data_IF_966929845476
#
_entry.id   IF_966929845476
#
_cell.length_a   1.000
_cell.length_b   1.000
_cell.length_c   1.000
_cell.angle_alpha   90.00
_cell.angle_beta   90.00
_cell.angle_gamma   90.00
#
_symmetry.space_group_name_H-M   'P 1'
#
loop_
_entity.id
_entity.type
_entity.pdbx_description
1 polymer ?
#
# COMPACT_ATOMS: atom_id res chain seq x y z
N UNK A 1 -21.99 -26.54 -5.53
CA UNK A 1 -21.15 -27.15 -5.80
C UNK A 1 -20.28 -28.30 -4.90
N UNK A 2 -20.44 -29.53 -5.72
CA UNK A 2 -19.40 -30.74 -5.09
C UNK A 2 -18.47 -30.34 -4.64
N UNK A 3 -17.64 -31.56 -4.14
CA UNK A 3 -16.25 -31.10 -3.34
C UNK A 3 -15.08 -30.96 -4.61
N UNK A 4 -15.51 -32.15 -5.61
CA UNK A 4 -14.68 -32.19 -6.82
C UNK A 4 -14.47 -31.21 -7.93
N UNK A 5 -15.76 -30.41 -7.69
CA UNK A 5 -15.73 -29.17 -8.58
C UNK A 5 -14.75 -28.14 -7.75
N UNK A 6 -15.05 -27.87 -6.53
CA UNK A 6 -14.54 -27.16 -5.60
C UNK A 6 -12.93 -27.51 -6.01
N UNK A 7 -12.54 -29.17 -5.75
CA UNK A 7 -10.90 -29.38 -5.52
C UNK A 7 -10.66 -29.15 -7.12
N UNK A 8 -11.45 -29.17 -8.55
CA UNK A 8 -10.98 -29.20 -10.02
C UNK A 8 -10.86 -27.32 -9.54
N UNK A 9 -11.28 -26.27 -9.44
CA UNK A 9 -11.21 -24.70 -9.19
C UNK A 9 -10.02 -24.34 -8.60
N UNK A 10 -9.58 -24.80 -7.45
CA UNK A 10 -8.98 -24.86 -6.62
C UNK A 10 -7.01 -25.56 -7.93
N UNK A 11 -7.35 -26.00 -8.24
CA UNK A 11 -6.34 -26.67 -8.76
C UNK A 11 -6.05 -25.65 -10.45
N UNK A 12 -6.75 -25.22 -11.00
CA UNK A 12 -6.99 -24.54 -12.36
C UNK A 12 -6.12 -23.73 -12.36
N UNK A 13 -5.63 -23.33 -12.82
CA UNK A 13 -4.10 -22.27 -13.41
C UNK A 13 -5.30 -20.88 -14.07
N UNK A 14 -6.31 -21.24 -14.62
CA UNK A 14 -7.07 -20.52 -15.26
C UNK A 14 -8.12 -19.73 -14.22
N UNK A 15 -7.99 -20.04 -13.22
CA UNK A 15 -9.22 -19.74 -11.85
C UNK A 15 -8.61 -18.18 -11.37
N UNK A 16 -10.33 -17.57 -11.84
CA UNK A 16 -9.58 -16.23 -11.12
C UNK A 16 -8.87 -15.60 -9.88
N UNK A 17 -8.41 -14.85 -9.99
CA UNK A 17 -7.78 -14.62 -8.14
C UNK A 17 -9.05 -14.54 -7.10
N UNK A 18 -9.41 -13.50 -7.55
CA UNK A 18 -10.48 -13.75 -6.21
C UNK A 18 -11.14 -14.63 -5.84
N UNK A 19 -11.42 -15.58 -7.19
CA UNK A 19 -11.98 -17.32 -7.15
C UNK A 19 -10.95 -17.77 -6.32
N UNK A 20 -10.13 -18.05 -6.40
CA UNK A 20 -8.72 -18.72 -5.46
C UNK A 20 -9.27 -17.98 -4.14
N UNK A 21 -8.86 -16.58 -4.07
CA UNK A 21 -9.11 -16.16 -2.58
C UNK A 21 -10.29 -16.27 -1.91
N UNK A 22 -11.52 -16.34 -2.54
CA UNK A 22 -12.66 -16.66 -1.57
C UNK A 22 -13.08 -18.64 -1.54
N UNK A 23 -11.92 -19.31 -2.20
CA UNK A 23 -12.22 -20.95 -2.08
C UNK A 23 -11.38 -20.77 -0.95
N UNK A 24 -10.45 -20.12 -0.78
CA UNK A 24 -9.05 -20.44 0.70
C UNK A 24 -9.93 -19.92 1.89
N UNK A 25 -10.64 -18.48 1.67
CA UNK A 25 -11.53 -17.89 2.88
C UNK A 25 -12.84 -18.96 3.71
N UNK A 26 -13.55 -19.42 2.21
CA UNK A 26 -14.52 -20.31 2.81
C UNK A 26 -14.64 -21.91 3.16
N UNK A 27 -13.42 -22.24 2.11
CA UNK A 27 -13.47 -24.20 2.15
C UNK A 27 -11.76 -24.40 2.77
N UNK A 28 -11.45 -24.18 4.17
CA UNK A 28 -10.15 -24.69 4.68
C UNK A 28 -9.26 -25.87 4.18
N UNK A 29 -10.42 -26.60 3.88
CA UNK A 29 -9.48 -28.49 3.14
C UNK A 29 -8.66 -27.92 1.55
N UNK A 30 -9.45 -26.93 0.80
CA UNK A 30 -8.83 -26.87 -0.17
C UNK A 30 -7.39 -26.10 -0.18
N UNK A 31 -6.96 -25.26 1.15
CA UNK A 31 -5.90 -24.44 0.99
C UNK A 31 -4.78 -25.31 0.75
N UNK A 32 -4.36 -26.44 0.99
CA UNK A 32 -2.95 -27.17 0.17
C UNK A 32 -3.68 -27.12 -1.27
N UNK A 33 -4.32 -27.06 -1.77
CA UNK A 33 -4.83 -27.12 -3.03
C UNK A 33 -4.65 -26.25 -3.86
N UNK A 34 -4.57 -24.64 -3.68
CA UNK A 34 -4.65 -23.54 -3.78
C UNK A 34 -3.15 -23.16 -3.62
N UNK A 35 -2.38 -23.61 -2.44
CA UNK A 35 -0.97 -23.15 -2.15
C UNK A 35 -0.17 -24.00 -3.53
N UNK A 36 -0.90 -24.68 -4.42
CA UNK A 36 0.11 -25.60 -5.67
C UNK A 36 -0.64 -24.91 -6.91
N UNK A 37 -1.71 -24.60 -6.80
CA UNK A 37 -1.71 -23.94 -7.91
C UNK A 37 -1.11 -22.58 -8.51
N UNK A 38 -0.63 -22.77 -9.81
CA UNK A 38 0.49 -21.79 -10.43
C UNK A 38 0.15 -20.63 -10.49
N UNK A 39 -0.95 -20.37 -9.89
CA UNK A 39 -1.58 -18.59 -10.76
C UNK A 39 -2.31 -17.89 -9.16
N UNK A 40 -2.16 -18.94 -7.97
CA UNK A 40 -2.40 -18.29 -6.66
C UNK A 40 -1.24 -17.36 -6.17
N UNK A 41 -1.78 -15.96 -5.81
CA UNK A 41 -0.61 -14.88 -5.75
C UNK A 41 -0.13 -14.91 -4.52
N UNK A 42 1.51 -13.90 -4.50
CA UNK A 42 1.79 -13.86 -3.41
C UNK A 42 1.32 -13.53 -1.76
N UNK A 43 0.86 -12.87 -1.88
CA UNK A 43 0.16 -12.35 -0.72
C UNK A 43 -0.84 -13.53 0.07
N UNK A 44 -1.66 -14.14 -1.23
CA UNK A 44 -2.59 -15.08 -0.32
C UNK A 44 -1.52 -16.61 0.14
N UNK A 45 0.00 -16.59 -0.72
CA UNK A 45 1.07 -17.75 -0.55
C UNK A 45 1.29 -17.34 0.97
N UNK A 46 1.91 -16.04 1.53
CA UNK A 46 2.06 -14.91 2.41
C UNK A 46 1.00 -15.68 3.51
N UNK A 47 -0.46 -15.25 3.27
CA UNK A 47 -1.25 -15.46 4.19
C UNK A 47 -1.30 -17.15 4.42
N UNK A 48 -1.27 -17.92 3.34
CA UNK A 48 -1.56 -19.61 3.58
C UNK A 48 -0.48 -20.26 4.99
N UNK A 49 0.86 -19.73 4.32
CA UNK A 49 2.08 -20.03 5.27
C UNK A 49 2.10 -19.79 7.39
N UNK A 50 0.92 -18.22 6.84
CA UNK A 50 0.69 -17.53 8.15
C UNK A 50 0.17 -17.89 9.37
N UNK A 51 -1.20 -19.58 8.62
CA UNK A 51 -2.41 -20.08 9.39
C UNK A 51 -1.21 -21.43 10.04
N UNK A 52 -0.23 -21.58 9.75
CA UNK A 52 0.86 -22.71 10.53
C UNK A 52 -0.15 -24.40 10.32
N UNK A 53 -0.77 -24.41 9.15
CA UNK A 53 -1.14 -25.20 8.33
C UNK A 53 -0.02 -26.49 8.07
N UNK A 54 0.23 -27.49 8.43
CA UNK A 54 1.29 -28.69 8.37
C UNK A 54 1.40 -29.09 6.67
N UNK A 55 -0.27 -29.21 5.99
CA UNK A 55 -0.45 -29.57 4.77
C UNK A 55 -0.16 -28.58 3.71
N UNK A 56 -0.61 -27.56 3.74
CA UNK A 56 -0.24 -25.87 3.75
C UNK A 56 0.91 -25.76 3.65
N UNK A 57 1.57 -25.91 4.48
CA UNK A 57 3.43 -25.57 4.86
C UNK A 57 4.08 -26.92 3.88
N UNK A 58 3.69 -28.00 3.45
CA UNK A 58 4.20 -28.73 2.95
C UNK A 58 3.76 -28.28 1.06
N UNK A 59 2.78 -28.01 1.04
CA UNK A 59 2.29 -27.24 -0.16
C UNK A 59 3.49 -26.64 -0.67
N UNK A 60 3.62 -25.19 0.22
CA UNK A 60 4.19 -24.35 0.20
C UNK A 60 5.63 -24.81 -0.30
N UNK A 61 6.14 -25.51 0.55
CA UNK A 61 7.59 -26.33 0.33
C UNK A 61 7.94 -27.02 -0.73
N UNK A 62 6.72 -27.75 -1.30
CA UNK A 62 7.05 -28.79 -2.91
C UNK A 62 7.21 -27.58 -4.10
N UNK A 63 6.10 -26.13 -4.01
CA UNK A 63 5.88 -25.10 -4.78
C UNK A 63 7.76 -24.90 -5.29
N UNK A 64 8.32 -24.14 -3.60
CA UNK A 64 9.77 -23.60 -3.68
C UNK A 64 10.95 -24.53 -4.49
N UNK A 65 10.51 -26.27 -3.95
CA UNK A 65 11.76 -26.71 -4.97
C UNK A 65 11.43 -27.15 -6.02
N UNK A 66 10.15 -26.76 -6.47
CA UNK A 66 9.85 -27.20 -8.33
C UNK A 66 10.73 -26.08 -9.48
N UNK A 67 10.78 -24.79 -8.16
CA UNK A 67 11.54 -23.88 -9.06
C UNK A 67 12.94 -23.48 -9.44
N UNK A 68 13.48 -23.77 -10.93
CA UNK A 68 14.53 -23.77 -11.03
C UNK A 68 15.56 -22.72 -10.56
N UNK A 69 16.79 -22.98 -10.00
CA UNK A 69 18.00 -22.10 -9.32
C UNK A 69 17.84 -21.03 -10.56
N UNK A 70 17.44 -19.79 -10.68
CA UNK A 70 17.62 -18.48 -11.69
C UNK A 70 16.39 -18.48 -12.37
N UNK A 71 15.02 -17.76 -11.32
CA UNK A 71 14.53 -16.91 -11.91
C UNK A 71 15.62 -15.35 -12.14
N UNK A 72 15.03 -14.63 -12.78
CA UNK A 72 15.68 -13.05 -12.67
C UNK A 72 15.43 -12.20 -11.58
N UNK A 73 14.85 -12.74 -10.47
CA UNK A 73 14.84 -12.37 -9.23
C UNK A 73 15.32 -13.35 -8.04
N UNK A 74 16.79 -13.91 -8.78
CA UNK A 74 17.39 -14.40 -7.71
C UNK A 74 18.43 -13.00 -7.02
N UNK A 75 17.84 -12.83 -5.56
CA UNK A 75 18.83 -11.96 -4.89
C UNK A 75 20.07 -12.46 -5.00
N UNK A 76 21.35 -11.61 -5.55
CA UNK A 76 22.42 -11.89 -5.17
C UNK A 76 23.40 -12.71 -4.19
N UNK A 77 23.44 -14.06 -4.90
CA UNK A 77 24.03 -15.02 -4.38
C UNK A 77 25.87 -14.42 -3.32
N UNK A 78 25.33 -13.52 -2.55
CA UNK A 78 26.94 -12.97 -2.07
C UNK A 78 27.79 -14.14 -2.27
N UNK A 79 29.23 -13.74 -2.60
CA UNK A 79 30.22 -14.82 -2.03
C UNK A 79 30.19 -15.55 -0.95
N UNK A 80 30.42 -16.85 -1.09
CA UNK A 80 30.08 -17.74 0.29
C UNK A 80 30.59 -16.90 1.72
N UNK A 81 29.49 -16.45 2.72
CA UNK A 81 30.12 -15.67 3.37
C UNK A 81 31.25 -16.50 4.41
N UNK A 82 32.13 -16.46 4.76
CA UNK A 82 33.13 -17.89 5.29
C UNK A 82 31.70 -17.55 6.81
N UNK A 83 31.82 -18.66 7.06
CA UNK A 83 30.49 -18.60 8.70
C UNK A 83 31.98 -18.31 9.61
N UNK A 84 32.41 -17.56 9.90
CA UNK A 84 33.21 -16.75 11.14
C UNK A 84 32.62 -17.27 12.37
N UNK A 85 33.70 -18.77 12.97
CA UNK A 85 33.24 -19.67 13.41
C UNK A 85 32.91 -18.35 14.72
N UNK A 86 31.74 -18.47 15.86
CA UNK A 86 31.58 -17.66 16.84
C UNK A 86 32.87 -17.45 17.77
N UNK A 87 33.51 -16.97 17.89
CA UNK A 87 34.45 -16.84 18.75
C UNK A 87 34.07 -15.67 19.74
N UNK A 88 34.03 -16.33 21.23
CA UNK A 88 33.09 -15.88 22.08
C UNK A 88 33.83 -14.16 22.41
N UNK A 89 32.87 -13.64 21.96
CA UNK A 89 33.42 -11.78 21.90
C UNK A 89 33.29 -11.14 23.85
N UNK A 90 34.54 -10.99 24.20
CA UNK A 90 34.93 -11.01 25.65
C UNK A 90 33.75 -9.94 25.94
N UNK A 91 33.05 -10.34 26.92
CA UNK A 91 31.98 -9.30 27.57
C UNK A 91 32.84 -8.75 28.50
N UNK A 92 33.98 -8.54 28.91
CA UNK A 92 34.77 -7.72 29.85
C UNK A 92 34.90 -6.42 29.70
N UNK A 93 35.07 -5.39 28.29
CA UNK A 93 34.65 -4.49 28.09
C UNK A 93 33.66 -3.27 28.65
N UNK A 94 32.44 -3.70 28.51
CA UNK A 94 31.35 -3.32 28.28
C UNK A 94 30.70 -3.24 30.07
N UNK A 95 31.30 -4.22 30.78
CA UNK A 95 30.82 -4.44 31.97
C UNK A 95 31.36 -3.26 33.37
N UNK A 96 32.78 -2.59 32.77
CA UNK A 96 33.40 -0.99 33.46
C UNK A 96 33.20 0.07 32.61
N UNK A 97 32.33 0.20 31.56
CA UNK A 97 31.80 1.26 31.06
C UNK A 97 30.44 1.72 32.02
N UNK A 98 29.38 0.53 32.03
CA UNK A 98 28.50 0.63 32.85
C UNK A 98 28.14 1.27 34.16
N UNK A 99 29.91 0.91 34.98
CA UNK A 99 30.31 0.93 36.32
C UNK A 99 30.55 2.24 36.53
N UNK A 100 31.60 2.96 35.37
CA UNK A 100 31.78 4.30 35.25
C UNK A 100 30.74 5.52 35.39
N UNK A 101 29.85 4.97 34.65
CA UNK A 101 28.69 6.06 34.21
C UNK A 101 27.38 5.96 35.50
N UNK A 102 27.15 4.73 36.41
CA UNK A 102 26.74 4.66 37.10
C UNK A 102 27.09 5.43 38.58
N UNK A 103 28.78 5.48 38.53
CA UNK A 103 29.61 6.02 39.60
C UNK A 103 28.99 7.88 39.54
N UNK A 104 29.61 8.09 38.13
CA UNK A 104 29.22 9.72 37.98
C UNK A 104 27.62 10.44 38.44
N UNK A 105 26.92 9.35 38.06
CA UNK A 105 25.64 9.96 38.05
C UNK A 105 24.64 10.29 39.53
N UNK A 106 25.90 8.94 40.23
CA UNK A 106 25.86 8.91 41.93
C UNK A 106 26.67 10.21 42.47
N UNK A 107 27.59 10.43 42.14
CA UNK A 107 28.21 11.53 42.64
C UNK A 107 27.43 13.06 42.66
N UNK A 108 26.82 12.93 41.25
CA UNK A 108 26.31 14.40 40.71
C UNK A 108 24.85 14.35 42.00
N UNK A 109 24.47 13.14 42.37
CA UNK A 109 23.07 13.05 42.65
C UNK A 109 23.67 13.71 44.35
N UNK A 110 24.74 13.11 45.04
CA UNK A 110 25.42 13.39 45.78
C UNK A 110 25.40 15.16 46.13
N UNK A 111 25.99 15.04 45.19
CA UNK A 111 26.49 16.62 45.34
C UNK A 111 25.51 17.63 45.32
N UNK A 112 24.37 17.42 44.56
CA UNK A 112 22.66 18.30 44.76
C UNK A 112 21.70 17.73 45.54
N UNK A 113 21.83 16.89 46.90
CA UNK A 113 21.49 16.42 47.96
C UNK A 113 22.62 17.20 48.86
N UNK A 114 23.73 17.87 48.64
CA UNK A 114 24.22 18.26 50.05
C UNK A 114 24.58 19.85 49.91
N UNK A 115 24.30 20.84 48.39
CA UNK A 115 24.19 21.99 48.53
C UNK A 115 22.52 22.63 48.61
N UNK A 116 21.64 22.12 48.93
CA UNK A 116 20.37 23.09 49.13
C UNK A 116 20.70 23.41 50.39
N UNK A 117 20.32 24.65 50.83
CA UNK A 117 20.72 25.50 52.12
C UNK A 117 19.06 25.78 51.82
N UNK A 118 18.47 26.01 53.25
CA UNK A 118 16.71 26.87 53.38
C UNK A 118 16.67 28.01 52.95
N UNK A 119 15.29 28.18 52.77
CA UNK A 119 14.67 29.79 51.80
C UNK A 119 15.14 30.76 52.65
N UNK A 120 14.65 32.21 52.12
CA UNK A 120 13.17 32.47 52.13
C UNK A 120 12.27 33.08 51.31
N UNK A 121 11.11 33.13 51.92
CA UNK A 121 9.34 33.27 51.41
C UNK A 121 9.40 35.19 51.09
N UNK A 122 8.40 35.39 49.96
CA UNK A 122 7.69 36.64 49.81
C UNK A 122 6.60 36.50 49.02
N UNK A 123 5.29 36.31 49.30
CA UNK A 123 4.46 37.21 50.14
C UNK A 123 4.06 38.02 48.77
N UNK A 124 2.86 38.11 47.98
CA UNK A 124 2.09 38.99 47.94
C UNK A 124 1.18 39.21 46.84
N UNK A 125 0.17 39.33 46.68
CA UNK A 125 -1.23 39.04 46.27
C UNK A 125 -2.28 39.81 45.10
N UNK A 126 -3.33 39.39 45.23
CA UNK A 126 -4.39 39.81 44.38
C UNK A 126 -4.41 39.34 43.25
N UNK A 127 -5.94 38.51 42.96
CA UNK A 127 -6.92 38.86 42.94
C UNK A 127 -7.48 39.47 41.49
N UNK A 128 -7.84 39.05 40.70
CA UNK A 128 -8.63 39.32 39.43
C UNK A 128 -9.77 38.56 38.91
N UNK A 129 -11.05 38.46 39.25
CA UNK A 129 -11.79 37.14 39.34
C UNK A 129 -12.44 38.63 37.89
N UNK A 130 -12.77 38.44 36.90
CA UNK A 130 -13.62 39.46 35.99
C UNK A 130 -14.27 37.94 35.16
N UNK A 131 -15.39 38.05 35.38
CA UNK A 131 -16.61 37.21 34.93
C UNK A 131 -16.32 37.94 33.39
N UNK A 132 -16.39 37.49 32.37
CA UNK A 132 -16.82 37.73 31.02
C UNK A 132 -18.53 37.04 30.32
N UNK A 133 -19.38 38.05 30.18
CA UNK A 133 -20.82 37.43 30.04
C UNK A 133 -21.04 36.72 28.93
N UNK A 134 -21.56 35.58 28.60
CA UNK A 134 -22.01 34.58 27.55
C UNK A 134 -22.76 35.98 27.17
N UNK A 135 -22.05 35.86 25.65
CA UNK A 135 -22.74 36.28 24.37
C UNK A 135 -23.31 34.80 23.73
N UNK A 136 -25.48 35.54 23.67
CA UNK A 136 -26.09 34.50 23.52
C UNK A 136 -25.71 33.98 21.56
N UNK A 137 -26.21 32.63 22.50
CA UNK A 137 -26.04 31.57 21.17
C UNK A 137 -26.81 32.27 19.63
N UNK A 138 -26.35 32.50 18.35
CA UNK A 138 -27.19 32.92 17.47
C UNK A 138 -27.92 31.69 17.00
N UNK A 139 -29.40 31.98 17.21
CA UNK A 139 -30.71 31.15 16.74
C UNK A 139 -30.36 30.09 15.63
N UNK A 140 -30.98 28.73 15.79
CA UNK A 140 -30.96 28.39 14.41
C UNK A 140 -31.75 28.30 13.28
N UNK A 141 -30.30 29.18 12.22
CA UNK A 141 -30.51 29.22 11.19
C UNK A 141 -31.61 28.21 10.53
N UNK A 142 -32.64 28.01 10.53
CA UNK A 142 -33.46 27.48 9.32
C UNK A 142 -33.00 27.15 7.89
N UNK A 143 -31.83 26.38 7.75
CA UNK A 143 -31.28 25.63 6.59
C UNK A 143 -32.45 25.22 5.80
N UNK A 144 -32.58 26.16 4.99
CA UNK A 144 -33.38 26.33 3.60
C UNK A 144 -32.70 24.96 2.44
N UNK A 145 -33.02 23.92 2.51
CA UNK A 145 -32.85 22.76 1.94
C UNK A 145 -32.17 23.29 1.07
N UNK A 146 -30.86 22.67 0.44
CA UNK A 146 -30.20 23.38 -1.02
C UNK A 146 -31.17 22.43 -2.20
N UNK A 147 -31.52 23.40 -2.92
CA UNK A 147 -31.81 22.87 -4.57
C UNK A 147 -31.21 21.39 -4.51
N UNK A 148 -32.12 20.23 -4.37
CA UNK A 148 -31.59 18.93 -4.84
C UNK A 148 -30.77 18.88 -6.11
N UNK A 149 -29.42 19.07 -6.52
CA UNK A 149 -28.91 18.73 -7.33
C UNK A 149 -29.17 17.45 -8.00
N UNK A 150 -30.01 17.20 -8.77
CA UNK A 150 -30.34 15.99 -9.50
C UNK A 150 -28.71 15.39 -9.84
N UNK A 151 -28.71 14.29 -9.40
CA UNK A 151 -27.43 13.48 -9.71
C UNK A 151 -26.65 13.66 -11.16
N UNK A 152 -26.07 13.95 -10.90
CA UNK A 152 -25.14 14.19 -12.32
C UNK A 152 -25.22 12.15 -12.92
N UNK A 153 -25.93 11.70 -13.88
CA UNK A 153 -26.01 11.09 -14.80
C UNK A 153 -24.36 10.39 -14.99
N UNK A 154 -24.10 9.47 -14.40
CA UNK A 154 -22.30 8.75 -14.34
C UNK A 154 -22.92 7.83 -16.23
N UNK A 155 -22.45 7.85 -17.20
CA UNK A 155 -21.91 6.97 -18.16
C UNK A 155 -21.61 5.68 -17.71
N UNK A 156 -20.62 5.72 -17.09
CA UNK A 156 -19.53 4.66 -16.40
C UNK A 156 -19.59 4.65 -14.92
N UNK A 157 -20.04 4.54 -13.91
CA UNK A 157 -19.97 4.85 -12.76
C UNK A 157 -18.82 3.72 -12.11
N UNK A 158 -18.35 4.49 -10.74
CA UNK A 158 -17.23 3.72 -10.29
C UNK A 158 -17.75 2.28 -9.67
N UNK A 159 -16.78 1.41 -9.91
CA UNK A 159 -17.25 -0.46 -9.13
C UNK A 159 -17.63 -0.01 -7.15
N UNK A 160 -18.71 -0.69 -7.33
CA UNK A 160 -19.08 -0.75 -5.69
C UNK A 160 -17.82 -1.52 -4.91
N UNK A 161 -17.19 -0.94 -3.39
CA UNK A 161 -16.40 -1.37 -3.40
C UNK A 161 -14.95 -0.56 -3.22
N UNK A 162 -15.03 0.01 -4.57
CA UNK A 162 -13.67 0.99 -4.55
C UNK A 162 -13.15 1.41 -3.80
N UNK A 163 -11.93 1.89 -3.97
CA UNK A 163 -11.04 1.89 -2.67
C UNK A 163 -11.10 3.64 -2.53
N UNK A 164 -11.12 4.23 -1.60
CA UNK A 164 -11.08 5.70 -1.82
C UNK A 164 -9.87 6.34 -1.14
N UNK A 165 -8.65 5.81 -2.10
CA UNK A 165 -7.17 6.32 -2.16
C UNK A 165 -6.75 7.44 -2.97
N UNK A 166 -5.57 8.31 -2.68
CA UNK A 166 -5.19 9.28 -3.57
C UNK A 166 -4.26 8.96 -4.35
N UNK A 167 -3.22 7.57 -4.44
CA UNK A 167 -2.52 7.10 -5.24
C UNK A 167 -1.91 5.68 -5.08
N UNK A 168 -2.11 4.52 -6.16
CA UNK A 168 -1.55 3.61 -5.84
C UNK A 168 -0.80 3.41 -6.91
N UNK A 169 0.23 2.13 -6.48
CA UNK A 169 0.74 1.28 -7.64
C UNK A 169 -0.01 -0.12 -7.80
N UNK A 170 0.38 -0.42 -9.15
CA UNK A 170 0.01 -1.66 -9.35
C UNK A 170 0.80 -3.02 -8.54
N UNK A 171 0.22 -4.23 -8.80
CA UNK A 171 0.74 -5.31 -8.08
C UNK A 171 2.53 -5.57 -8.70
N UNK A 172 2.27 -5.36 -9.42
CA UNK A 172 3.99 -5.33 -10.85
C UNK A 172 5.14 -4.18 -10.02
N UNK A 173 4.31 -3.20 -9.23
CA UNK A 173 5.02 -1.73 -9.38
C UNK A 173 5.46 -1.26 -10.71
N UNK A 174 5.19 -1.88 -11.94
CA UNK A 174 5.56 -1.14 -12.62
C UNK A 174 4.35 0.16 -13.76
N UNK A 175 3.51 0.23 -12.90
CA UNK A 175 2.55 1.29 -13.05
C UNK A 175 1.96 2.02 -11.50
N UNK A 176 2.40 3.23 -11.49
CA UNK A 176 1.38 3.69 -10.47
C UNK A 176 0.54 5.31 -11.15
N UNK A 177 -0.58 5.14 -10.35
CA UNK A 177 -1.58 6.18 -10.65
C UNK A 177 -1.92 6.72 -9.35
N UNK A 178 -2.58 8.55 -9.64
CA UNK A 178 -2.57 9.46 -8.59
C UNK A 178 -3.54 10.51 -9.32
N UNK A 179 -4.76 10.21 -8.30
CA UNK A 179 -5.96 11.03 -8.24
C UNK A 179 -5.58 12.35 -7.54
N UNK A 180 -5.75 13.58 -8.78
CA UNK A 180 -5.74 14.79 -8.91
C UNK A 180 -7.39 15.36 -8.18
N UNK A 181 -7.48 16.59 -7.82
CA UNK A 181 -8.60 17.10 -7.86
C UNK A 181 -9.21 16.72 -9.56
N UNK A 182 -9.28 17.37 -10.35
CA UNK A 182 -9.98 17.18 -11.81
C UNK A 182 -8.79 15.89 -12.61
N UNK A 183 -8.23 15.38 -12.00
CA UNK A 183 -7.11 14.33 -13.07
C UNK A 183 -6.83 12.91 -12.32
N UNK A 184 -6.57 12.03 -13.54
CA UNK A 184 -6.12 10.80 -12.90
C UNK A 184 -4.90 10.68 -13.63
N UNK A 185 -4.01 10.82 -13.24
CA UNK A 185 -2.42 10.45 -13.77
C UNK A 185 -1.87 9.37 -13.72
N UNK A 186 -1.57 8.10 -14.79
CA UNK A 186 -1.01 7.04 -14.66
C UNK A 186 0.02 6.67 -15.35
N UNK A 187 1.65 6.55 -14.67
CA UNK A 187 2.63 6.73 -15.06
C UNK A 187 3.43 5.04 -15.11
N UNK A 188 3.65 5.04 -16.33
CA UNK A 188 4.17 3.23 -16.19
C UNK A 188 6.03 3.46 -16.65
N UNK A 189 6.77 3.10 -16.02
CA UNK A 189 8.12 2.77 -16.06
C UNK A 189 8.51 2.20 -16.94
N UNK A 190 8.32 0.42 -17.38
CA UNK A 190 9.18 -0.26 -18.57
C UNK A 190 7.70 -0.48 -19.01
N UNK A 191 7.86 -0.25 -20.51
CA UNK A 191 7.41 -0.68 -21.78
C UNK A 191 7.67 -0.79 -23.15
N UNK A 192 6.58 -1.83 -23.95
CA UNK A 192 7.49 -2.47 -25.27
C UNK A 192 6.59 -1.21 -26.17
N UNK A 193 5.75 -0.23 -26.06
CA UNK A 193 5.21 0.29 -27.24
C UNK A 193 5.85 1.69 -27.30
N UNK A 194 6.07 2.28 -28.24
CA UNK A 194 5.57 3.81 -28.21
C UNK A 194 4.76 4.56 -28.95
N UNK A 195 4.31 5.51 -27.69
CA UNK A 195 2.84 6.41 -27.92
C UNK A 195 2.87 7.21 -28.71
N UNK A 196 1.84 7.32 -29.65
CA UNK A 196 1.50 8.34 -30.90
C UNK A 196 1.87 9.66 -30.22
N UNK A 197 1.37 9.77 -29.09
CA UNK A 197 1.52 11.03 -28.42
C UNK A 197 2.26 11.40 -27.73
N UNK A 198 2.97 12.72 -27.11
CA UNK A 198 3.77 13.23 -26.17
C UNK A 198 5.44 12.75 -26.68
N UNK A 199 5.65 12.45 -27.50
CA UNK A 199 6.87 12.24 -28.30
C UNK A 199 7.88 11.62 -27.55
N UNK A 200 7.43 10.53 -27.34
CA UNK A 200 8.28 9.26 -26.14
C UNK A 200 9.21 8.74 -27.18
N UNK A 201 11.07 8.52 -26.97
CA UNK A 201 11.66 7.23 -27.24
C UNK A 201 10.94 6.47 -26.42
N UNK A 202 11.68 4.82 -26.59
CA UNK A 202 11.23 3.82 -26.25
C UNK A 202 11.66 3.28 -24.66
N UNK A 203 12.30 4.28 -23.90
CA UNK A 203 13.03 3.78 -22.87
C UNK A 203 12.32 4.96 -21.61
N UNK A 204 11.69 5.94 -22.38
CA UNK A 204 11.08 6.88 -21.34
C UNK A 204 9.70 6.85 -20.92
N UNK A 205 9.82 6.36 -19.00
CA UNK A 205 8.23 6.10 -18.32
C UNK A 205 7.41 7.25 -19.00
N UNK A 206 6.00 6.44 -19.58
CA UNK A 206 5.14 7.57 -20.07
C UNK A 206 3.67 7.52 -19.20
N UNK A 207 3.43 9.24 -19.15
CA UNK A 207 2.29 9.13 -18.14
C UNK A 207 0.82 9.58 -19.26
N UNK A 208 -0.01 8.94 -18.55
CA UNK A 208 -1.28 9.13 -19.04
C UNK A 208 -2.00 9.94 -18.25
N UNK A 209 -3.14 11.42 -18.71
CA UNK A 209 -3.53 11.87 -18.38
C UNK A 209 -5.31 12.02 -18.67
N UNK A 210 -6.21 11.53 -18.00
CA UNK A 210 -7.53 12.23 -17.96
C UNK A 210 -8.09 13.26 -17.18
N UNK A 211 -8.55 14.21 -17.68
CA UNK A 211 -9.26 15.64 -17.02
C UNK A 211 -10.12 15.44 -16.62
N UNK A 212 -11.07 16.09 -15.39
CA UNK A 212 -12.20 16.68 -15.65
C UNK A 212 -13.15 16.42 -16.86
N UNK A 213 -12.86 17.32 -17.90
CA UNK A 213 -13.35 17.26 -19.28
C UNK A 213 -13.87 15.43 -20.35
N UNK A 214 -12.70 14.63 -19.10
CA UNK A 214 -12.35 13.78 -20.00
C UNK A 214 -11.66 13.35 -21.18
N UNK A 215 -11.15 14.56 -21.77
CA UNK A 215 -9.90 14.31 -22.35
C UNK A 215 -8.67 13.86 -21.90
N UNK A 216 -8.09 13.08 -22.94
CA UNK A 216 -6.62 11.95 -22.50
C UNK A 216 -5.77 12.87 -22.87
N UNK A 217 -4.36 12.85 -22.53
CA UNK A 217 -3.03 13.13 -23.00
C UNK A 217 -2.18 12.70 -22.72
N UNK A 218 -1.19 12.27 -23.68
CA UNK A 218 0.25 11.71 -23.01
C UNK A 218 1.24 12.46 -22.67
N UNK A 219 2.43 12.27 -22.40
CA UNK A 219 3.41 12.76 -22.39
C UNK A 219 4.44 11.92 -21.30
N UNK A 220 5.76 11.96 -21.43
CA UNK A 220 6.81 11.41 -21.80
C UNK A 220 7.17 11.91 -20.14
N UNK A 221 7.55 11.11 -19.30
CA UNK A 221 8.30 11.87 -18.03
C UNK A 221 9.61 10.71 -17.33
N UNK A 222 10.40 11.49 -16.62
CA UNK A 222 11.80 10.89 -16.82
C UNK A 222 11.49 9.59 -15.54
N UNK A 223 11.08 9.36 -14.99
CA UNK A 223 10.89 8.22 -13.60
C UNK A 223 9.19 7.96 -13.12
N UNK A 224 9.29 6.68 -13.07
CA UNK A 224 7.45 6.82 -11.95
C UNK A 224 7.77 7.24 -10.68
N UNK A 225 7.63 8.13 -10.49
CA UNK A 225 7.75 8.64 -8.82
C UNK A 225 5.86 8.81 -8.41
N UNK A 226 6.07 7.31 -8.29
CA UNK A 226 4.51 7.69 -7.48
C UNK A 226 4.77 6.87 -6.19
N UNK A 227 4.30 6.99 -4.81
CA UNK A 227 4.42 6.12 -4.09
C UNK A 227 2.76 6.17 -3.13
N UNK A 228 2.12 5.06 -2.99
CA UNK A 228 0.73 5.13 -3.00
C UNK A 228 0.75 3.34 -1.87
N UNK A 229 -0.43 3.20 -2.15
CA UNK A 229 -0.82 1.38 -1.43
C UNK A 229 -0.82 0.75 -2.88
N UNK A 230 -0.11 -0.66 -2.60
CA UNK A 230 -0.76 -1.62 -3.69
C UNK A 230 -1.91 -1.95 -4.24
N UNK A 231 -2.62 -1.17 -5.23
CA UNK A 231 -4.02 -1.93 -5.20
C UNK A 231 -3.75 -3.35 -6.46
N UNK A 232 -4.52 -4.32 -5.50
CA UNK A 232 -4.29 -5.72 -6.06
C UNK A 232 -5.13 -5.99 -7.51
N UNK A 233 -4.60 -6.94 -8.42
CA UNK A 233 -5.66 -7.39 -9.54
C UNK A 233 -7.14 -7.25 -9.21
N UNK A 234 -8.08 -7.21 -9.99
CA UNK A 234 -9.59 -7.09 -10.10
C UNK A 234 -9.93 -6.46 -8.84
N UNK A 235 -8.85 -5.10 -8.16
CA UNK A 235 -8.92 -4.03 -7.52
C UNK A 235 -9.42 -2.92 -7.96
N UNK A 236 -10.58 -1.92 -7.07
CA UNK A 236 -10.45 -0.53 -7.83
C UNK A 236 -10.32 0.38 -6.82
N UNK A 237 -9.90 1.59 -7.73
CA UNK A 237 -10.29 2.46 -6.32
C UNK A 237 -10.95 3.56 -7.20
N UNK A 238 -11.22 4.35 -6.85
CA UNK A 238 -12.47 6.22 -7.10
C UNK A 238 -11.85 6.95 -6.17
N UNK A 239 -11.92 8.00 -6.97
CA UNK A 239 -11.41 9.72 -6.38
C UNK A 239 -12.34 10.62 -7.37
N UNK A 240 -13.32 11.31 -6.81
CA UNK A 240 -14.00 12.17 -7.85
C UNK A 240 -14.54 11.73 -9.00
N UNK A 241 -14.77 12.23 -10.05
CA UNK A 241 -15.33 11.67 -11.13
C UNK A 241 -14.18 10.55 -11.59
N UNK A 242 -13.51 9.96 -11.08
CA UNK A 242 -12.69 8.57 -11.45
C UNK A 242 -12.32 7.72 -10.99
N UNK A 243 -12.04 6.71 -11.67
CA UNK A 243 -12.07 5.07 -11.04
C UNK A 243 -11.00 4.74 -12.26
N UNK A 244 -10.57 3.47 -10.99
CA UNK A 244 -9.95 2.76 -11.71
C UNK A 244 -9.25 1.61 -11.54
N UNK A 245 -9.49 0.40 -12.20
CA UNK A 245 -9.32 -1.02 -11.76
C UNK A 245 -7.88 -1.87 -12.56
N UNK A 246 -7.38 -2.21 -11.47
CA UNK A 246 -6.31 -3.10 -11.57
C UNK A 246 -6.30 -4.34 -12.36
N UNK A 247 -5.89 -4.52 -13.56
CA UNK A 247 -6.35 -6.13 -14.21
C UNK A 247 -4.68 -6.85 -14.16
N UNK A 248 -4.72 -8.11 -14.60
CA UNK A 248 -3.16 -8.17 -15.26
C UNK A 248 -3.35 -8.04 -16.71
N UNK A 249 -3.91 -8.17 -17.60
CA UNK A 249 -4.05 -7.10 -18.86
C UNK A 249 -3.28 -5.41 -18.72
N UNK A 250 -2.99 -4.98 -17.28
CA UNK A 250 -3.11 -3.60 -17.36
C UNK A 250 -4.20 -2.59 -16.82
N UNK A 251 -3.66 -1.30 -16.09
CA UNK A 251 -4.42 -0.54 -15.18
C UNK A 251 -5.65 -0.11 -16.48
N UNK A 252 -6.65 -0.01 -15.84
CA UNK A 252 -7.41 0.63 -16.61
C UNK A 252 -8.35 2.14 -15.84
N UNK A 253 -8.13 2.74 -16.70
CA UNK A 253 -8.76 4.52 -15.65
C UNK A 253 -10.07 4.98 -16.42
N UNK A 254 -10.90 5.51 -16.23
CA UNK A 254 -11.95 6.12 -16.90
C UNK A 254 -12.63 7.12 -15.80
N UNK A 255 -12.79 8.30 -16.59
CA UNK A 255 -14.01 9.18 -16.09
C UNK A 255 -15.39 9.03 -15.82
N UNK A 256 -16.07 8.73 -14.88
CA UNK A 256 -17.50 7.54 -14.72
C UNK A 256 -18.64 9.09 -15.19
N UNK A 257 -18.33 10.08 -15.53
CA UNK A 257 -19.23 11.16 -16.06
C UNK A 257 -19.54 10.86 -17.68
N UNK A 258 -18.19 11.34 -17.96
CA UNK A 258 -17.87 11.18 -19.95
C UNK A 258 -17.67 9.90 -20.36
N UNK A 259 -17.36 8.69 -19.51
CA UNK A 259 -16.74 7.17 -19.50
C UNK A 259 -16.02 7.18 -20.44
N UNK A 260 -14.80 8.32 -20.98
CA UNK A 260 -13.27 8.03 -21.71
C UNK A 260 -12.49 7.62 -20.93
N UNK A 261 -12.13 6.52 -21.10
CA UNK A 261 -11.03 5.80 -20.41
C UNK A 261 -9.67 5.24 -21.47
N UNK A 262 -8.84 4.74 -21.07
CA UNK A 262 -7.44 4.39 -21.15
C UNK A 262 -7.27 2.94 -20.56
N UNK A 263 -6.66 2.15 -21.21
CA UNK A 263 -5.65 1.10 -20.39
C UNK A 263 -4.30 1.19 -21.06
N UNK A 264 -3.49 0.87 -19.53
CA UNK A 264 -2.10 0.96 -19.78
C UNK A 264 -1.27 -0.17 -19.14
N UNK A 265 -0.84 -0.66 -20.14
CA UNK A 265 0.15 -2.25 -19.66
C UNK A 265 1.52 -1.38 -20.33
N UNK A 266 2.26 -3.07 -19.84
CA UNK A 266 4.00 -3.19 -20.71
C UNK A 266 3.59 -2.92 -22.15
N UNK A 267 2.46 -3.52 -22.61
CA UNK A 267 2.26 -3.87 -24.40
C UNK A 267 1.69 -2.99 -24.96
N UNK A 268 0.84 -2.16 -24.83
CA UNK A 268 0.13 -1.30 -24.77
C UNK A 268 -0.29 0.23 -23.97
N UNK A 269 -0.57 1.07 -24.54
CA UNK A 269 -1.23 2.21 -24.11
C UNK A 269 -2.68 2.44 -25.46
N UNK A 270 -3.52 1.81 -24.84
CA UNK A 270 -5.27 1.58 -25.39
C UNK A 270 -6.45 2.46 -25.10
#
# INVERSE_FOLDING_TARGET
>A
MTQSELLRLAQDPGTPLHTLQQLAQEYPGLRPAIALNPSTYPALLEWLGALGDPAVNQALAQRSAGAPPGGPYGAPVGPPIDVSENEPRSVLPWLLAFLALAFVAAVVWVLLTFFSGPAPAQSGPDAGAVTAPAAPAPAPEEETPAPAESPVEEVRPAPEGAFDIQSFLAPSGNIGCVFGEDTVKCTIDEHSFVPSQGQCDASSPVEVTINADGKQSVKCVKDLDVTGTTLQYEQSAARGPFACTARETGIECWHTVSGESFTLSREALR
#
